data_IF_165195604168
#
_entry.id   IF_165195604168
#
_cell.length_a   1.000
_cell.length_b   1.000
_cell.length_c   1.000
_cell.angle_alpha   90.00
_cell.angle_beta   90.00
_cell.angle_gamma   90.00
#
_symmetry.space_group_name_H-M   'P 1'
#
loop_
_entity.id
_entity.type
_entity.pdbx_description
1 polymer ?
#
# COMPACT_ATOMS: atom_id res chain seq x y z
N UNK A 1 -43.83 -54.67 -32.60
CA UNK A 1 -42.91 -53.90 -33.58
C UNK A 1 -41.70 -53.37 -32.32
N UNK A 2 -40.85 -54.25 -31.70
CA UNK A 2 -39.63 -55.31 -31.54
C UNK A 2 -38.98 -55.21 -30.30
N UNK A 3 -38.29 -56.31 -30.30
CA UNK A 3 -37.50 -56.97 -28.89
C UNK A 3 -36.26 -56.19 -28.92
N UNK A 4 -36.30 -55.90 -27.50
CA UNK A 4 -35.27 -57.40 -26.90
C UNK A 4 -34.93 -56.88 -25.43
N UNK A 5 -35.69 -57.97 -24.69
CA UNK A 5 -34.91 -59.16 -23.83
C UNK A 5 -34.23 -58.08 -22.20
N UNK A 6 -34.82 -57.90 -21.00
CA UNK A 6 -34.82 -59.50 -19.86
C UNK A 6 -33.13 -59.69 -19.88
N UNK A 7 -32.55 -59.95 -18.69
CA UNK A 7 -33.28 -60.15 -17.17
C UNK A 7 -31.76 -60.74 -16.42
N UNK A 8 -31.64 -59.95 -15.89
CA UNK A 8 -30.82 -60.59 -14.11
C UNK A 8 -30.25 -61.31 -14.39
N UNK A 9 -29.59 -62.16 -12.75
CA UNK A 9 -29.15 -61.27 -11.30
C UNK A 9 -28.13 -61.68 -10.72
N UNK A 10 -27.82 -60.76 -9.87
CA UNK A 10 -27.04 -61.63 -8.34
C UNK A 10 -25.51 -61.23 -8.44
N UNK A 11 -25.14 -61.33 -7.14
CA UNK A 11 -23.88 -62.09 -6.42
C UNK A 11 -23.42 -61.56 -5.39
N UNK A 12 -23.65 -61.59 -4.37
CA UNK A 12 -22.69 -60.78 -2.89
C UNK A 12 -21.48 -61.93 -2.73
N UNK A 13 -20.39 -61.21 -2.50
CA UNK A 13 -19.08 -62.24 -1.06
C UNK A 13 -18.11 -60.99 -0.83
N UNK A 14 -18.63 -60.77 0.01
CA UNK A 14 -17.26 -60.43 1.34
C UNK A 14 -16.11 -61.21 1.29
N UNK A 15 -14.61 -60.73 2.00
CA UNK A 15 -13.65 -61.13 2.53
C UNK A 15 -12.33 -61.01 1.63
N UNK A 16 -11.50 -60.01 2.97
CA UNK A 16 -11.31 -60.36 4.45
C UNK A 16 -10.16 -59.06 4.65
N UNK A 17 -9.96 -59.14 6.29
CA UNK A 17 -9.06 -58.15 7.02
C UNK A 17 -7.51 -58.78 6.46
N UNK A 18 -7.01 -57.28 7.25
CA UNK A 18 -5.85 -57.29 7.37
C UNK A 18 -5.49 -55.79 8.59
N UNK A 19 -5.70 -56.47 9.83
CA UNK A 19 -5.27 -55.38 11.46
C UNK A 19 -3.92 -55.65 10.97
N UNK A 20 -3.08 -54.01 11.00
CA UNK A 20 -2.08 -54.06 12.16
C UNK A 20 -2.35 -53.35 13.15
N UNK A 21 -2.53 -53.57 14.54
CA UNK A 21 -2.60 -53.00 15.71
C UNK A 21 -1.15 -52.08 15.79
N UNK A 22 -0.88 -51.04 16.23
CA UNK A 22 0.49 -50.65 17.45
C UNK A 22 -0.38 -49.59 18.48
N UNK A 23 0.22 -50.06 19.38
CA UNK A 23 -0.63 -49.48 20.53
C UNK A 23 -0.32 -47.82 20.77
N UNK A 24 -1.22 -47.13 21.51
CA UNK A 24 -0.21 -45.57 21.77
C UNK A 24 0.31 -46.07 22.96
N UNK A 25 0.60 -44.71 23.35
CA UNK A 25 1.06 -44.36 25.13
C UNK A 25 0.72 -43.33 25.19
N UNK A 26 0.05 -43.36 26.55
CA UNK A 26 -0.84 -42.32 27.75
C UNK A 26 -0.08 -40.92 27.30
N UNK A 27 -0.80 -39.68 28.12
CA UNK A 27 -0.35 -38.00 27.73
C UNK A 27 0.16 -37.86 29.23
N UNK A 28 1.57 -36.90 28.75
CA UNK A 28 1.69 -36.48 29.70
C UNK A 28 2.94 -35.26 28.93
N UNK A 29 2.29 -33.44 29.23
CA UNK A 29 3.06 -32.37 29.36
C UNK A 29 3.33 -31.49 28.11
N UNK A 30 2.80 -30.65 27.90
CA UNK A 30 2.42 -29.51 27.45
C UNK A 30 3.55 -29.07 25.90
N UNK A 31 3.30 -29.18 24.37
CA UNK A 31 4.13 -28.39 23.72
C UNK A 31 3.60 -27.20 23.65
N UNK A 32 4.53 -26.43 23.43
CA UNK A 32 4.54 -24.98 23.50
C UNK A 32 4.61 -25.00 21.76
N UNK A 33 3.89 -24.31 21.00
CA UNK A 33 3.89 -23.93 19.80
C UNK A 33 3.12 -23.06 19.24
N UNK A 34 3.70 -21.54 19.89
CA UNK A 34 3.06 -20.46 19.68
C UNK A 34 4.37 -20.41 18.21
N UNK A 35 3.55 -20.41 17.02
CA UNK A 35 4.56 -20.04 15.58
C UNK A 35 3.81 -18.80 15.03
N UNK A 36 3.42 -17.86 15.63
CA UNK A 36 3.71 -16.64 15.01
C UNK A 36 4.63 -15.86 14.57
N UNK A 37 4.35 -15.89 12.39
CA UNK A 37 5.60 -15.94 11.58
C UNK A 37 5.88 -14.36 11.96
N UNK A 38 7.54 -14.20 12.16
CA UNK A 38 8.10 -12.59 12.42
C UNK A 38 7.87 -12.17 11.20
N UNK A 39 6.95 -10.91 11.11
CA UNK A 39 7.29 -10.17 9.71
C UNK A 39 8.46 -9.84 9.27
N UNK A 40 8.72 -9.34 7.91
CA UNK A 40 9.95 -8.83 7.65
C UNK A 40 10.42 -7.20 8.52
N UNK A 41 11.66 -6.89 9.26
CA UNK A 41 12.46 -6.48 9.91
C UNK A 41 12.78 -5.61 8.37
N UNK A 42 11.99 -4.24 8.60
CA UNK A 42 12.01 -3.39 7.62
C UNK A 42 13.43 -2.15 8.46
N UNK A 43 14.43 -2.55 7.94
CA UNK A 43 15.64 -1.76 8.14
C UNK A 43 15.65 0.20 7.96
N UNK A 44 15.18 0.96 9.22
CA UNK A 44 14.77 2.14 9.00
C UNK A 44 16.31 3.04 9.24
N UNK A 45 17.39 2.20 9.40
CA UNK A 45 18.43 3.23 9.13
C UNK A 45 18.57 3.90 7.94
N UNK A 46 18.21 3.55 6.79
CA UNK A 46 18.33 3.93 5.53
C UNK A 46 17.53 6.22 5.66
N UNK A 47 16.81 5.84 6.35
CA UNK A 47 16.82 7.08 6.44
C UNK A 47 16.78 8.27 7.21
N UNK A 48 18.13 7.37 7.90
CA UNK A 48 19.03 8.20 8.59
C UNK A 48 19.75 8.94 8.45
N UNK A 49 20.41 9.06 6.79
CA UNK A 49 21.62 9.18 6.27
C UNK A 49 21.12 10.89 6.03
N UNK A 50 21.47 11.74 6.70
CA UNK A 50 21.65 13.54 6.50
C UNK A 50 23.18 13.30 5.48
N UNK A 51 23.30 13.08 4.46
CA UNK A 51 24.50 14.09 3.38
C UNK A 51 24.66 15.33 3.76
N UNK A 52 25.32 15.61 4.51
CA UNK A 52 25.65 17.20 4.96
C UNK A 52 26.12 17.77 3.25
N UNK A 53 25.63 19.26 3.31
CA UNK A 53 25.19 20.05 2.40
C UNK A 53 26.89 21.31 2.42
N UNK A 54 27.30 21.38 1.51
CA UNK A 54 28.93 21.98 1.49
C UNK A 54 28.45 23.75 1.32
N UNK A 55 28.79 23.95 3.07
CA UNK A 55 29.06 25.21 3.20
C UNK A 55 28.90 26.48 4.21
N UNK A 56 28.65 25.51 5.05
CA UNK A 56 28.89 26.03 6.36
C UNK A 56 29.57 25.55 7.52
N UNK A 57 30.21 26.08 8.24
CA UNK A 57 31.61 25.74 9.16
C UNK A 57 31.05 25.81 10.48
N UNK A 58 30.27 25.26 10.93
CA UNK A 58 30.08 25.27 12.28
C UNK A 58 29.35 23.35 12.01
N UNK A 59 30.36 22.48 12.36
CA UNK A 59 29.93 20.76 12.67
C UNK A 59 28.94 21.13 14.14
N UNK A 60 27.21 21.17 13.86
CA UNK A 60 26.88 20.36 14.80
C UNK A 60 26.83 19.37 15.07
N UNK A 61 27.68 18.56 15.57
CA UNK A 61 27.77 17.28 16.68
C UNK A 61 26.83 16.89 17.05
N UNK A 62 26.03 15.91 15.77
CA UNK A 62 24.47 15.40 16.85
C UNK A 62 24.23 16.13 17.86
N UNK A 63 23.09 16.44 18.08
CA UNK A 63 23.00 16.36 19.71
C UNK A 63 22.91 14.96 20.62
N UNK A 64 22.69 14.52 21.49
CA UNK A 64 22.75 13.87 22.27
C UNK A 64 21.15 13.14 22.15
N UNK A 65 20.16 13.97 22.06
CA UNK A 65 18.93 13.56 21.37
C UNK A 65 18.68 13.47 20.13
N UNK A 66 19.44 13.47 19.01
CA UNK A 66 19.61 12.80 18.16
C UNK A 66 20.14 11.62 17.52
N UNK A 67 21.37 11.71 18.04
CA UNK A 67 21.72 10.03 18.76
C UNK A 67 21.10 8.91 19.02
N UNK A 68 20.39 9.96 20.74
CA UNK A 68 19.32 8.61 20.99
C UNK A 68 18.10 8.22 20.13
N UNK A 69 17.41 9.30 19.43
CA UNK A 69 16.46 9.03 18.41
C UNK A 69 17.01 7.89 17.55
N UNK A 70 17.95 8.12 17.38
CA UNK A 70 18.64 7.18 15.90
C UNK A 70 18.62 5.38 16.79
N UNK A 71 19.26 5.59 17.76
CA UNK A 71 19.23 4.03 19.07
C UNK A 71 18.10 3.78 18.96
N UNK A 72 16.98 4.47 19.08
CA UNK A 72 15.39 3.95 19.30
C UNK A 72 14.90 3.60 17.94
N UNK A 73 15.60 3.90 16.60
CA UNK A 73 14.96 4.03 15.94
C UNK A 73 15.54 2.36 14.96
N UNK A 74 17.17 1.87 15.11
CA UNK A 74 17.94 0.91 15.64
C UNK A 74 16.96 -0.32 16.39
N UNK A 75 16.69 0.11 17.82
CA UNK A 75 16.02 -0.57 18.23
C UNK A 75 14.54 -0.96 17.74
N UNK A 76 13.75 -0.87 17.42
CA UNK A 76 12.60 -1.31 16.89
C UNK A 76 12.94 -1.57 15.72
N UNK A 77 14.35 -1.67 15.27
CA UNK A 77 14.30 -2.40 14.10
C UNK A 77 14.91 -4.09 14.23
N UNK A 78 16.23 -3.96 15.24
CA UNK A 78 16.46 -5.07 15.50
C UNK A 78 15.70 -5.81 16.59
N UNK A 79 14.71 -5.30 17.88
CA UNK A 79 14.10 -6.35 18.27
C UNK A 79 12.22 -6.10 17.31
N UNK A 80 12.70 -6.23 16.20
CA UNK A 80 11.05 -6.38 15.46
C UNK A 80 9.80 -6.22 15.63
N UNK A 81 9.81 -4.70 16.37
CA UNK A 81 8.44 -4.16 16.92
C UNK A 81 7.77 -3.24 16.06
N UNK A 82 6.68 -4.14 15.99
CA UNK A 82 6.02 -3.77 14.89
C UNK A 82 4.77 -2.54 15.07
N UNK A 83 3.77 -2.04 14.44
CA UNK A 83 2.88 -1.28 14.94
C UNK A 83 1.84 -1.60 15.76
N UNK A 84 1.94 -1.00 17.29
CA UNK A 84 1.37 -0.64 18.27
C UNK A 84 1.92 -1.42 19.62
N UNK A 85 3.48 -2.00 19.16
CA UNK A 85 4.13 -2.38 19.44
C UNK A 85 4.94 -1.37 21.17
N UNK A 86 4.99 -1.38 22.43
CA UNK A 86 5.07 -0.72 23.46
C UNK A 86 6.97 -0.83 22.83
N UNK A 87 7.39 0.29 23.58
CA UNK A 87 8.85 0.54 23.72
C UNK A 87 8.98 0.31 25.15
N UNK A 88 10.26 0.45 25.65
CA UNK A 88 10.59 0.56 26.61
C UNK A 88 10.75 1.54 27.27
N UNK A 89 10.42 1.54 28.54
CA UNK A 89 9.67 2.60 29.51
C UNK A 89 10.90 3.64 29.34
N UNK A 90 11.32 5.05 29.66
CA UNK A 90 12.30 6.34 29.22
C UNK A 90 13.24 5.70 30.70
N UNK A 91 12.94 5.43 31.51
CA UNK A 91 13.82 4.59 32.67
C UNK A 91 14.73 3.38 32.02
N UNK A 92 13.93 2.71 31.39
CA UNK A 92 15.10 1.75 30.96
C UNK A 92 15.47 2.12 29.42
N UNK A 93 15.01 2.75 28.72
CA UNK A 93 16.16 3.15 27.66
C UNK A 93 17.28 4.50 28.07
N UNK A 94 16.76 5.52 29.38
CA UNK A 94 17.99 5.78 29.63
C UNK A 94 18.93 4.96 30.48
N UNK A 95 18.51 4.09 31.39
CA UNK A 95 19.60 3.58 31.45
C UNK A 95 20.41 2.41 30.49
N UNK A 96 19.94 1.99 29.44
CA UNK A 96 20.31 1.26 28.05
C UNK A 96 21.16 2.23 27.53
N UNK A 97 20.92 3.42 27.74
CA UNK A 97 21.73 4.45 26.61
C UNK A 97 22.74 5.07 27.33
N UNK A 98 22.69 4.83 28.36
CA UNK A 98 23.73 5.61 29.16
C UNK A 98 23.61 7.05 29.37
N UNK A 99 22.21 7.76 29.08
CA UNK A 99 22.12 9.05 29.13
C UNK A 99 20.88 9.08 30.01
N UNK A 100 20.60 10.71 29.81
CA UNK A 100 19.47 11.41 31.08
C UNK A 100 17.99 11.15 30.80
N UNK A 101 16.84 10.74 31.47
CA UNK A 101 15.78 10.38 31.60
C UNK A 101 15.16 11.68 30.40
N UNK A 102 15.58 12.96 30.47
CA UNK A 102 15.38 14.07 29.87
C UNK A 102 15.59 14.14 27.97
N UNK A 103 17.05 13.29 27.92
CA UNK A 103 17.40 13.28 26.85
C UNK A 103 16.73 12.11 25.91
N UNK A 104 16.19 11.02 26.57
CA UNK A 104 15.45 10.41 26.42
C UNK A 104 13.76 10.82 25.73
N UNK A 105 13.70 11.40 26.50
CA UNK A 105 12.25 12.33 26.54
C UNK A 105 12.19 13.03 25.28
N UNK A 106 12.82 14.13 25.30
CA UNK A 106 13.65 14.53 24.06
C UNK A 106 13.50 13.81 22.73
N UNK A 107 14.23 12.94 22.48
CA UNK A 107 13.86 11.88 21.59
C UNK A 107 13.01 11.62 21.38
N UNK A 108 11.80 10.91 21.77
CA UNK A 108 10.97 10.01 22.01
C UNK A 108 10.04 11.36 21.41
N UNK A 109 9.92 12.72 21.98
CA UNK A 109 9.13 13.80 21.47
C UNK A 109 9.39 14.25 20.32
N UNK A 110 10.33 14.05 19.79
CA UNK A 110 10.78 14.37 17.93
C UNK A 110 10.44 13.01 17.30
N UNK A 111 10.90 11.71 17.82
CA UNK A 111 9.86 10.90 17.13
C UNK A 111 8.61 11.15 16.80
N UNK A 112 7.79 11.12 18.38
CA UNK A 112 6.49 10.91 18.09
C UNK A 112 5.83 12.58 17.08
N UNK A 113 6.63 13.85 17.08
CA UNK A 113 6.42 14.46 16.17
C UNK A 113 6.81 14.68 14.49
N UNK A 114 7.25 12.76 14.29
CA UNK A 114 7.60 12.56 13.14
C UNK A 114 6.51 11.49 12.76
N UNK A 115 5.71 11.22 13.52
CA UNK A 115 4.24 10.41 13.40
C UNK A 115 5.15 9.21 13.53
N UNK A 116 6.26 8.41 14.15
CA UNK A 116 6.96 7.18 14.17
C UNK A 116 6.30 6.56 15.25
N UNK A 117 6.11 7.13 16.25
CA UNK A 117 5.45 6.59 17.37
C UNK A 117 4.40 7.52 18.42
N UNK A 118 3.88 6.82 18.94
CA UNK A 118 2.79 7.91 19.78
C UNK A 118 2.96 7.38 21.22
N UNK A 119 2.89 9.11 21.85
CA UNK A 119 2.85 8.56 23.24
C UNK A 119 2.05 8.89 24.41
N UNK A 120 1.39 7.85 24.83
CA UNK A 120 0.24 7.74 25.52
C UNK A 120 0.58 8.46 27.11
N UNK A 121 -0.23 8.96 27.66
CA UNK A 121 -0.47 9.78 28.81
C UNK A 121 -0.49 9.02 29.76
N UNK A 122 1.06 8.72 30.59
CA UNK A 122 1.53 7.60 31.13
C UNK A 122 1.58 6.46 30.91
N UNK A 123 1.55 5.92 29.73
CA UNK A 123 1.95 4.61 29.10
C UNK A 123 3.43 4.46 28.72
N UNK A 124 3.79 3.42 28.35
CA UNK A 124 4.89 3.43 27.21
C UNK A 124 4.63 3.57 26.00
N UNK A 125 5.35 4.46 25.24
CA UNK A 125 5.10 5.40 23.93
C UNK A 125 5.12 3.59 22.87
N UNK A 126 4.40 3.58 22.23
CA UNK A 126 4.11 2.55 21.24
C UNK A 126 4.51 2.86 19.57
N UNK A 127 4.89 1.77 18.63
CA UNK A 127 5.37 2.00 17.52
C UNK A 127 3.48 2.76 16.74
N UNK A 128 3.95 3.45 16.27
CA UNK A 128 2.71 3.96 14.99
C UNK A 128 2.97 3.43 13.64
N UNK A 129 1.78 3.23 12.87
CA UNK A 129 1.53 3.17 11.38
C UNK A 129 1.98 4.44 10.77
N UNK A 130 2.86 4.28 9.32
CA UNK A 130 3.18 5.25 8.70
C UNK A 130 2.06 5.93 8.06
N UNK A 131 2.13 7.54 8.81
CA UNK A 131 1.12 8.33 8.17
C UNK A 131 1.38 8.91 6.79
N UNK A 132 0.64 8.80 6.05
CA UNK A 132 1.01 9.22 4.71
C UNK A 132 0.98 10.93 4.93
N UNK A 133 0.95 11.93 6.09
CA UNK A 133 0.88 13.29 6.05
C UNK A 133 2.60 14.20 5.82
N UNK A 134 3.31 13.59 6.17
CA UNK A 134 4.93 14.14 6.20
C UNK A 134 5.41 13.96 4.25
N UNK A 135 5.05 12.50 4.10
CA UNK A 135 4.66 12.53 2.30
C UNK A 135 4.09 13.41 1.61
N UNK A 136 3.08 13.72 1.83
CA UNK A 136 1.82 14.75 1.58
C UNK A 136 2.48 15.89 1.29
N UNK A 137 3.25 16.62 2.37
CA UNK A 137 3.56 17.65 2.71
C UNK A 137 4.42 18.06 1.54
N UNK A 138 5.70 17.03 1.74
CA UNK A 138 6.80 17.10 1.01
C UNK A 138 6.79 16.90 -0.50
N UNK A 139 5.60 16.16 -1.00
CA UNK A 139 5.31 15.74 -2.58
C UNK A 139 4.71 17.03 -2.88
N UNK A 140 3.52 17.48 -2.24
CA UNK A 140 2.62 19.05 -2.48
C UNK A 140 3.60 19.85 -2.74
N UNK A 141 4.62 20.29 -1.71
CA UNK A 141 5.78 21.44 -2.30
C UNK A 141 6.72 20.89 -3.38
N UNK A 142 7.09 19.77 -3.55
CA UNK A 142 8.01 19.23 -4.30
C UNK A 142 7.78 19.49 -6.20
N UNK A 143 6.15 19.25 -5.70
CA UNK A 143 5.09 19.57 -7.38
C UNK A 143 4.87 20.55 -7.37
N UNK A 144 4.65 21.36 -6.54
CA UNK A 144 4.54 23.18 -6.70
C UNK A 144 5.85 24.14 -7.25
N UNK A 145 6.61 23.45 -7.23
CA UNK A 145 7.68 23.90 -7.04
C UNK A 145 8.61 23.30 -8.91
N UNK A 146 7.95 22.38 -9.28
CA UNK A 146 8.68 21.39 -10.39
C UNK A 146 8.47 22.67 -11.62
N UNK A 147 9.61 22.68 -12.26
CA UNK A 147 10.18 23.94 -13.28
C UNK A 147 9.51 23.76 -14.75
N UNK A 148 8.46 22.20 -15.04
CA UNK A 148 7.65 21.95 -15.91
C UNK A 148 5.93 22.00 -15.41
N UNK A 149 5.40 22.53 -14.30
CA UNK A 149 4.13 22.62 -13.91
C UNK A 149 4.39 21.15 -13.10
N UNK A 150 2.70 21.46 -11.80
CA UNK A 150 2.59 20.22 -11.21
C UNK A 150 2.00 19.08 -11.81
N UNK A 151 1.40 19.60 -12.91
CA UNK A 151 0.37 18.17 -13.10
C UNK A 151 1.23 17.48 -14.15
N UNK A 152 2.45 17.50 -14.84
CA UNK A 152 3.55 17.04 -15.38
C UNK A 152 4.27 16.13 -14.86
N UNK A 153 4.46 17.08 -13.74
CA UNK A 153 5.85 16.46 -12.55
C UNK A 153 5.20 15.00 -11.74
N UNK A 154 3.66 15.35 -11.58
CA UNK A 154 2.73 14.38 -11.10
C UNK A 154 2.37 13.18 -12.13
N UNK A 155 2.25 13.77 -12.95
CA UNK A 155 1.92 12.61 -14.06
C UNK A 155 3.31 11.77 -14.50
N UNK A 156 4.41 12.15 -13.89
CA UNK A 156 5.32 11.78 -14.51
C UNK A 156 6.30 10.78 -13.09
N UNK A 157 5.49 11.20 -11.88
CA UNK A 157 6.00 10.22 -10.48
C UNK A 157 4.34 8.99 -10.55
N UNK A 158 3.17 9.18 -11.15
CA UNK A 158 2.00 8.42 -11.02
C UNK A 158 2.49 7.50 -12.00
N UNK A 159 2.70 7.46 -13.19
CA UNK A 159 3.16 6.37 -14.20
C UNK A 159 3.41 5.31 -13.88
N UNK A 160 4.94 5.16 -13.78
CA UNK A 160 6.00 4.15 -13.42
C UNK A 160 5.18 3.65 -11.66
N UNK A 161 4.69 4.57 -10.63
CA UNK A 161 4.27 4.09 -9.35
C UNK A 161 2.85 2.89 -9.86
N UNK A 162 1.95 3.36 -10.58
CA UNK A 162 1.25 3.02 -10.80
C UNK A 162 0.80 1.37 -12.04
N UNK A 163 1.88 1.66 -13.17
CA UNK A 163 2.10 0.77 -13.88
C UNK A 163 2.81 -0.48 -12.93
N UNK A 164 3.70 -0.23 -11.76
CA UNK A 164 4.16 -1.33 -11.37
C UNK A 164 2.89 -1.88 -10.17
N UNK A 165 2.09 -1.12 -9.45
CA UNK A 165 1.11 -1.43 -8.82
C UNK A 165 0.09 -2.41 -9.00
N UNK A 166 -0.30 -2.31 -10.80
CA UNK A 166 -0.88 -2.75 -11.55
C UNK A 166 -0.85 -4.45 -11.91
N UNK A 167 0.93 -4.31 -11.73
CA UNK A 167 1.52 -5.46 -12.03
C UNK A 167 1.54 -6.28 -11.07
N UNK A 168 1.65 -6.19 -9.78
CA UNK A 168 1.58 -6.15 -8.50
C UNK A 168 0.20 -6.60 -7.88
N UNK A 169 -0.77 -6.13 -8.44
CA UNK A 169 -1.98 -6.86 -7.51
C UNK A 169 -2.63 -7.57 -8.91
N UNK A 170 -1.85 -8.02 -10.12
CA UNK A 170 -2.65 -9.03 -10.70
C UNK A 170 -2.07 -10.36 -10.43
N UNK A 171 -0.60 -10.08 -9.84
CA UNK A 171 0.13 -11.28 -9.21
C UNK A 171 -0.45 -11.39 -7.53
N UNK A 172 -0.97 -10.44 -7.04
CA UNK A 172 -1.28 -10.96 -5.70
C UNK A 172 -2.79 -11.76 -5.77
N UNK A 173 -3.68 -11.09 -6.83
CA UNK A 173 -5.06 -11.96 -6.77
C UNK A 173 -4.98 -12.70 -7.81
N UNK A 174 -3.85 -13.43 -8.15
CA UNK A 174 -4.25 -14.60 -8.87
C UNK A 174 -4.71 -15.64 -8.15
N UNK A 175 -4.40 -16.05 -7.18
CA UNK A 175 -4.81 -17.15 -6.02
C UNK A 175 -6.56 -16.68 -5.50
N UNK A 176 -6.88 -18.25 -5.57
CA UNK A 176 -8.94 -18.10 -5.73
C UNK A 176 -9.50 -17.64 -3.99
N UNK A 177 -8.54 -17.93 -3.40
CA UNK A 177 -8.76 -17.24 -1.86
C UNK A 177 -8.70 -15.73 -2.01
N UNK A 178 -8.10 -15.11 -3.41
CA UNK A 178 -8.86 -13.50 -3.03
C UNK A 178 -10.22 -13.51 -3.72
N UNK A 179 -11.07 -14.53 -3.50
CA UNK A 179 -12.57 -14.49 -4.72
C UNK A 179 -13.23 -12.50 -4.19
N UNK A 180 -12.74 -12.63 -3.01
CA UNK A 180 -13.48 -11.37 -2.47
C UNK A 180 -13.27 -9.95 -3.36
N UNK A 181 -11.77 -9.63 -2.79
CA UNK A 181 -11.19 -8.54 -3.35
C UNK A 181 -11.49 -8.53 -4.69
N UNK A 182 -11.37 -9.59 -5.63
CA UNK A 182 -11.98 -9.57 -7.24
C UNK A 182 -13.07 -9.09 -7.24
N UNK A 183 -13.66 -9.55 -6.44
CA UNK A 183 -15.38 -9.05 -6.69
C UNK A 183 -15.58 -7.87 -6.38
N UNK A 184 -15.10 -7.16 -5.23
CA UNK A 184 -14.75 -5.92 -4.67
C UNK A 184 -14.27 -5.33 -6.20
N UNK A 185 -13.43 -5.57 -6.76
CA UNK A 185 -12.65 -4.71 -8.06
C UNK A 185 -13.61 -4.61 -9.01
N UNK A 186 -14.56 -5.70 -9.66
CA UNK A 186 -15.52 -5.91 -10.41
C UNK A 186 -16.40 -5.03 -10.10
N UNK A 187 -17.40 -5.01 -8.91
CA UNK A 187 -17.81 -3.99 -8.70
C UNK A 187 -17.73 -2.96 -8.85
N UNK A 188 -16.71 -2.21 -8.40
CA UNK A 188 -16.29 -0.98 -8.31
C UNK A 188 -16.20 -0.67 -9.81
N UNK A 189 -15.53 -1.33 -10.67
CA UNK A 189 -15.49 -1.06 -12.20
C UNK A 189 -17.19 -0.89 -12.85
N UNK A 190 -18.22 -1.31 -12.28
CA UNK A 190 -19.67 -1.53 -12.45
C UNK A 190 -20.02 -0.53 -12.26
N UNK A 191 -19.32 0.27 -11.14
CA UNK A 191 -20.76 1.65 -10.60
C UNK A 191 -19.27 2.69 -11.06
N UNK A 192 -18.70 2.42 -11.45
CA UNK A 192 -17.97 3.75 -12.63
C UNK A 192 -18.63 3.33 -14.12
N UNK A 193 -18.84 2.06 -14.65
CA UNK A 193 -19.88 2.68 -15.41
C UNK A 193 -21.25 2.95 -15.24
N UNK A 194 -21.65 3.09 -14.06
CA UNK A 194 -22.97 3.39 -13.77
C UNK A 194 -22.69 5.46 -13.67
N UNK A 195 -21.83 5.70 -13.18
CA UNK A 195 -21.13 7.17 -12.78
C UNK A 195 -20.78 8.17 -14.02
N UNK A 196 -20.38 6.97 -15.33
CA UNK A 196 -20.01 7.95 -16.39
C UNK A 196 -20.69 9.23 -17.02
N UNK A 197 -22.07 9.67 -16.98
CA UNK A 197 -22.39 10.87 -17.34
C UNK A 197 -22.61 11.63 -15.90
N UNK A 198 -21.86 11.34 -14.55
CA UNK A 198 -22.17 12.08 -13.20
C UNK A 198 -20.18 12.59 -13.01
N UNK A 199 -20.34 14.31 -13.92
CA UNK A 199 -18.81 14.86 -13.32
C UNK A 199 -18.78 15.01 -11.96
N UNK A 200 -19.53 14.45 -10.88
CA UNK A 200 -19.18 15.11 -9.92
C UNK A 200 -18.55 13.49 -9.33
N UNK A 201 -19.10 12.29 -9.37
CA UNK A 201 -18.84 11.07 -8.97
C UNK A 201 -17.76 10.08 -9.93
N UNK A 202 -18.22 10.30 -11.04
CA UNK A 202 -16.82 9.44 -11.59
C UNK A 202 -15.03 9.72 -11.30
N UNK A 203 -14.79 10.99 -10.61
CA UNK A 203 -13.39 11.04 -10.39
C UNK A 203 -12.97 10.65 -9.60
N UNK A 204 -14.57 10.57 -8.05
CA UNK A 204 -14.15 10.02 -7.03
C UNK A 204 -13.79 8.24 -7.17
N UNK A 205 -14.40 8.31 -7.86
CA UNK A 205 -14.70 6.32 -7.85
C UNK A 205 -12.89 6.28 -8.86
N UNK A 206 -12.94 6.28 -10.05
CA UNK A 206 -11.44 7.07 -10.79
C UNK A 206 -10.63 6.51 -9.42
N UNK A 207 -10.30 7.65 -8.91
CA UNK A 207 -9.42 7.81 -7.49
C UNK A 207 -8.85 6.87 -6.36
N UNK A 208 -10.47 6.07 -7.21
CA UNK A 208 -10.78 5.35 -5.75
C UNK A 208 -10.25 3.98 -6.40
N UNK A 209 -10.25 3.72 -7.37
CA UNK A 209 -9.72 2.16 -8.43
C UNK A 209 -8.03 2.48 -8.33
N UNK A 210 -7.38 3.57 -8.29
CA UNK A 210 -6.19 3.26 -8.67
C UNK A 210 -5.71 3.05 -6.92
N UNK A 211 -5.97 3.68 -5.90
CA UNK A 211 -5.79 3.45 -4.74
C UNK A 211 -6.27 1.63 -4.20
N UNK A 212 -7.37 1.56 -4.79
CA UNK A 212 -7.59 0.04 -4.83
C UNK A 212 -6.41 -0.82 -5.14
N UNK A 213 -6.30 -0.41 -6.34
CA UNK A 213 -4.81 -1.31 -7.03
C UNK A 213 -4.07 -1.28 -6.41
N UNK A 214 -3.62 -0.45 -5.88
CA UNK A 214 -2.54 0.44 -4.72
C UNK A 214 -2.53 -0.53 -3.77
N UNK A 215 -3.60 -0.54 -3.23
CA UNK A 215 -3.86 -1.74 -2.15
C UNK A 215 -3.77 -2.78 -2.29
N UNK A 216 -4.56 -3.45 -3.37
CA UNK A 216 -4.06 -5.30 -3.60
C UNK A 216 -2.96 -5.93 -4.42
N UNK A 217 -1.85 -4.51 -4.67
CA UNK A 217 -0.50 -4.56 -4.86
C UNK A 217 0.14 -5.84 -3.63
N UNK A 218 -0.51 -5.30 -2.95
CA UNK A 218 0.44 -6.02 -1.09
C UNK A 218 1.31 -4.98 -0.86
N UNK A 219 1.54 -4.13 -1.28
CA UNK A 219 2.90 -3.05 -1.57
C UNK A 219 2.44 -1.91 -0.94
N UNK A 220 2.87 -2.20 0.51
CA UNK A 220 2.16 -1.06 1.88
C UNK A 220 2.80 0.40 1.33
N UNK A 221 4.16 0.47 0.39
CA UNK A 221 4.66 1.79 0.39
C UNK A 221 4.02 2.26 -0.99
N UNK A 222 4.20 1.55 -1.69
CA UNK A 222 3.28 2.29 -2.66
C UNK A 222 1.96 2.44 -2.68
N UNK A 223 0.89 2.16 -1.78
CA UNK A 223 -0.32 1.88 -1.33
C UNK A 223 -0.43 3.75 -0.49
N UNK A 224 0.58 3.85 -0.03
CA UNK A 224 1.01 4.83 1.43
C UNK A 224 1.28 6.32 -0.03
N UNK A 225 2.33 6.25 -1.03
CA UNK A 225 3.20 7.29 -1.37
C UNK A 225 1.47 7.62 -2.53
N UNK A 226 0.74 6.60 -3.04
CA UNK A 226 -0.42 7.34 -3.76
C UNK A 226 -1.43 7.87 -2.76
N UNK A 227 -1.92 7.17 -1.75
CA UNK A 227 -2.65 8.21 -0.87
C UNK A 227 -1.69 9.62 -0.74
N UNK A 228 -0.76 9.62 -0.92
CA UNK A 228 -0.58 11.30 -0.28
C UNK A 228 -0.36 11.93 -1.41
N UNK A 229 -0.37 11.38 -2.71
CA UNK A 229 -0.77 12.37 -3.79
C UNK A 229 -2.21 12.21 -4.28
N UNK A 230 -3.06 11.68 -3.64
CA UNK A 230 -4.63 11.70 -3.86
C UNK A 230 -5.54 12.55 -4.34
N UNK A 231 -5.51 13.08 -2.74
CA UNK A 231 -6.13 14.46 -2.53
C UNK A 231 -6.08 15.89 -3.28
N UNK A 232 -4.38 16.12 -3.95
CA UNK A 232 -3.77 17.39 -4.89
C UNK A 232 -5.04 16.42 -6.06
N UNK A 233 -4.81 15.40 -6.58
CA UNK A 233 -4.88 14.79 -7.85
C UNK A 233 -6.88 15.01 -7.95
N UNK A 234 -7.38 14.72 -7.44
CA UNK A 234 -8.93 14.99 -7.60
C UNK A 234 -9.70 16.44 -7.79
N UNK A 235 -9.07 17.26 -7.35
CA UNK A 235 -8.84 18.76 -8.48
C UNK A 235 -9.13 18.93 -9.70
N UNK A 236 -7.51 18.33 -10.27
CA UNK A 236 -7.03 17.93 -11.26
C UNK A 236 -7.69 16.88 -12.06
N UNK A 237 -8.57 15.80 -11.52
CA UNK A 237 -9.28 15.01 -12.04
C UNK A 237 -10.53 15.28 -12.65
N UNK A 238 -10.88 16.24 -11.71
CA UNK A 238 -12.24 16.80 -11.77
C UNK A 238 -12.19 17.98 -13.36
N UNK A 239 -11.44 18.67 -13.51
CA UNK A 239 -10.99 19.44 -14.40
C UNK A 239 -10.85 19.09 -15.78
N UNK A 240 -10.15 17.89 -15.84
CA UNK A 240 -9.71 17.02 -16.44
C UNK A 240 -10.83 15.91 -17.35
N UNK A 241 -11.88 15.81 -16.28
CA UNK A 241 -13.06 15.13 -16.49
C UNK A 241 -14.30 16.16 -17.53
N UNK A 242 -13.78 17.10 -16.55
CA UNK A 242 -14.74 18.34 -17.86
C UNK A 242 -14.05 18.75 -18.87
N UNK A 243 -13.31 18.44 -19.26
CA UNK A 243 -12.09 18.56 -20.23
C UNK A 243 -12.77 17.96 -21.82
N UNK A 244 -12.44 16.66 -21.08
CA UNK A 244 -12.61 15.91 -21.97
C UNK A 244 -14.48 15.13 -22.26
N UNK A 245 -15.34 15.84 -21.69
CA UNK A 245 -16.64 15.78 -21.66
C UNK A 245 -17.15 16.65 -22.96
N UNK A 246 -16.53 17.80 -22.85
CA UNK A 246 -16.32 19.10 -23.94
C UNK A 246 -15.93 18.32 -24.97
N UNK A 247 -15.01 17.76 -25.31
CA UNK A 247 -14.41 17.55 -26.78
C UNK A 247 -14.88 15.62 -26.96
N UNK A 248 -16.16 15.83 -26.17
CA UNK A 248 -16.79 14.46 -26.34
C UNK A 248 -15.93 12.77 -26.41
N UNK A 249 -15.00 13.47 -25.44
CA UNK A 249 -14.13 11.40 -24.76
C UNK A 249 -14.65 11.07 -23.83
N UNK A 250 -15.92 11.26 -23.52
CA UNK A 250 -16.51 10.38 -22.27
C UNK A 250 -16.69 8.82 -22.87
N UNK A 251 -16.17 8.29 -21.78
CA UNK A 251 -16.20 6.57 -22.09
C UNK A 251 -14.96 6.21 -21.93
N UNK A 252 -13.96 6.40 -23.06
CA UNK A 252 -12.79 6.54 -23.71
C UNK A 252 -11.76 6.06 -22.34
N UNK A 253 -11.98 6.85 -21.17
CA UNK A 253 -10.84 6.27 -19.63
C UNK A 253 -11.81 4.98 -19.07
N UNK A 254 -13.11 5.13 -19.21
CA UNK A 254 -13.77 3.75 -19.04
C UNK A 254 -13.11 2.29 -19.05
N UNK A 255 -13.24 2.46 -20.86
CA UNK A 255 -12.42 1.50 -21.88
C UNK A 255 -10.86 0.96 -21.29
N UNK A 256 -10.52 2.15 -20.96
CA UNK A 256 -9.54 2.12 -20.24
C UNK A 256 -8.94 1.04 -18.77
N UNK A 257 -9.86 1.54 -17.93
CA UNK A 257 -10.06 1.00 -16.99
C UNK A 257 -10.19 -0.22 -16.80
N UNK A 258 -11.40 -0.72 -17.71
CA UNK A 258 -11.77 -2.16 -17.96
C UNK A 258 -10.56 -3.12 -18.54
N UNK A 259 -9.91 -2.39 -19.16
CA UNK A 259 -8.39 -3.61 -20.15
C UNK A 259 -7.39 -3.54 -18.36
N UNK A 260 -7.66 -2.51 -17.79
CA UNK A 260 -6.64 -2.93 -16.59
C UNK A 260 -7.00 -3.87 -15.76
N UNK A 261 -8.24 -3.57 -15.00
CA UNK A 261 -9.11 -4.09 -14.15
C UNK A 261 -9.24 -5.74 -14.94
N UNK A 262 -9.17 -6.09 -16.15
CA UNK A 262 -9.37 -7.24 -16.61
C UNK A 262 -8.15 -7.83 -16.51
N UNK A 263 -6.83 -7.59 -17.02
CA UNK A 263 -5.68 -7.96 -17.10
C UNK A 263 -5.27 -8.52 -15.81
N UNK A 264 -5.47 -7.23 -14.35
CA UNK A 264 -5.62 -7.70 -13.25
C UNK A 264 -6.21 -9.02 -13.05
N UNK A 265 -7.51 -9.26 -12.91
CA UNK A 265 -8.21 -10.51 -12.82
C UNK A 265 -7.80 -11.96 -13.57
N UNK A 266 -7.50 -11.33 -14.76
CA UNK A 266 -6.86 -12.85 -15.59
C UNK A 266 -5.52 -12.79 -14.71
N UNK A 267 -4.97 -12.52 -14.28
CA UNK A 267 -3.58 -12.72 -13.67
C UNK A 267 -2.72 -12.52 -14.38
N UNK A 268 -2.81 -11.54 -15.25
CA UNK A 268 -1.50 -11.12 -16.23
C UNK A 268 -0.61 -9.96 -15.60
N UNK A 269 0.41 -10.00 -14.87
CA UNK A 269 0.98 -8.86 -14.58
C UNK A 269 1.63 -7.88 -15.32
N UNK A 270 2.27 -8.47 -16.67
CA UNK A 270 2.65 -7.75 -17.80
C UNK A 270 1.90 -6.93 -18.67
N UNK A 271 0.32 -7.73 -18.59
CA UNK A 271 -0.63 -6.47 -19.54
C UNK A 271 -1.20 -5.93 -18.73
N UNK A 272 -1.11 -6.27 -17.31
CA UNK A 272 -1.72 -4.67 -16.09
C UNK A 272 -1.19 -3.78 -16.23
N UNK A 273 0.31 -4.38 -16.44
CA UNK A 273 1.24 -3.10 -16.35
C UNK A 273 1.00 -2.09 -17.47
N UNK A 274 1.07 -2.67 -18.85
CA UNK A 274 0.97 -2.03 -19.97
C UNK A 274 -0.23 -1.61 -20.24
N UNK A 275 -0.83 -1.83 -19.56
CA UNK A 275 -2.69 -1.30 -19.62
C UNK A 275 -2.70 0.07 -18.86
N UNK A 276 -2.29 -0.05 -17.59
CA UNK A 276 -1.52 1.22 -16.62
C UNK A 276 -1.52 2.30 -17.33
N UNK A 277 -0.02 1.35 -18.07
CA UNK A 277 1.16 3.04 -18.47
C UNK A 277 0.17 3.50 -19.70
N UNK A 278 -0.45 2.74 -20.39
CA UNK A 278 -1.60 3.06 -21.63
C UNK A 278 -2.07 4.34 -21.04
N UNK A 279 -2.62 3.99 -19.86
CA UNK A 279 -3.98 4.84 -19.48
C UNK A 279 -3.09 5.98 -19.07
N UNK A 280 -2.05 5.88 -18.14
CA UNK A 280 -1.66 7.59 -18.03
C UNK A 280 -1.15 7.87 -18.86
N UNK A 281 -0.50 7.55 -19.98
CA UNK A 281 0.26 8.17 -21.13
C UNK A 281 -1.13 8.95 -21.60
N UNK A 282 -1.99 8.45 -21.74
CA UNK A 282 -3.10 8.90 -22.57
C UNK A 282 -3.56 10.26 -21.52
N UNK A 283 -3.53 10.07 -20.12
CA UNK A 283 -4.12 10.79 -19.42
C UNK A 283 -3.09 12.19 -19.47
N UNK A 284 -2.11 12.05 -19.44
CA UNK A 284 -0.80 13.00 -19.46
C UNK A 284 -0.57 13.49 -20.74
N UNK A 285 -1.14 13.06 -21.67
CA UNK A 285 -1.61 13.73 -23.43
C UNK A 285 -2.42 14.89 -23.49
N UNK A 286 -3.20 14.32 -22.65
CA UNK A 286 -4.40 15.88 -22.41
C UNK A 286 -3.72 17.08 -21.90
N UNK A 287 -2.35 16.86 -21.08
CA UNK A 287 -1.97 18.50 -20.56
C UNK A 287 -1.70 19.26 -21.18
N UNK A 288 -1.16 19.08 -22.53
CA UNK A 288 -0.06 20.42 -23.22
C UNK A 288 -0.73 21.20 -23.71
N UNK A 289 -1.99 21.11 -24.25
CA UNK A 289 -2.97 22.18 -24.53
C UNK A 289 -4.54 22.71 -23.72
N UNK A 290 -4.71 22.48 -22.35
CA UNK A 290 -5.43 22.26 -21.84
C UNK A 290 -5.65 22.85 -20.43
N UNK A 291 -4.66 23.23 -19.87
CA UNK A 291 -4.06 23.81 -18.77
C UNK A 291 -3.25 24.59 -18.28
N UNK A 292 -3.26 26.24 -18.41
CA UNK A 292 -2.19 26.65 -18.67
C UNK A 292 -2.12 26.83 -16.82
N UNK A 293 -2.60 25.88 -16.69
CA UNK A 293 -2.67 26.31 -14.75
C UNK A 293 -2.17 24.63 -13.75
N UNK A 294 -1.48 24.85 -12.34
CA UNK A 294 -1.28 24.06 -11.74
C UNK A 294 -2.16 23.12 -11.07
N UNK A 295 -1.99 21.65 -11.28
CA UNK A 295 -2.64 20.34 -10.53
C UNK A 295 -2.70 20.84 -9.33
N UNK A 296 -2.09 21.88 -8.62
CA UNK A 296 -2.47 22.57 -7.27
C UNK A 296 -2.96 23.70 -6.54
N UNK A 297 -4.27 23.85 -6.09
CA UNK A 297 -4.58 25.05 -5.68
C UNK A 297 -3.27 26.50 -5.11
N UNK A 298 -4.02 27.54 -6.16
CA UNK A 298 -2.74 28.98 -5.45
C UNK A 298 -2.56 29.01 -4.06
N UNK A 299 -1.39 29.47 -3.28
CA UNK A 299 -1.19 29.75 -2.02
C UNK A 299 -2.19 29.96 -1.50
#
# INVERSE_FOLDING_TARGET
MDLSRRDHPGGRQRVGDLAVSISGPDPSTPSSGDTSPAGPSFAWTYLAADEPAPGDTTLARDSLAARVRQAVLDLIDTEGLGVGDALPSTGVLAERFGVSRTVVREALSALAALGIIEISNGRSATVRAPDPTLVRFYLTRALRESPGGSFRALMDLRAPLEGRAARLAASALAPEERRADRDALRALLEEMGDALEDPSRYPQLDLHLHREIARLSGNGALHGILEAVSPPLFRAMRDLRVARHSRGLMGAEHAEHVRIVGAILEGDPDAAERAMDEHMDAVAALDSSTFPGSALPPR
#
